data_IF_689974496325
#
_entry.id   IF_689974496325
#
_cell.length_a   1.000
_cell.length_b   1.000
_cell.length_c   1.000
_cell.angle_alpha   90.00
_cell.angle_beta   90.00
_cell.angle_gamma   90.00
#
_symmetry.space_group_name_H-M   'P 1'
#
loop_
_entity.id
_entity.type
_entity.pdbx_description
1 polymer ?
#
# COMPACT_ATOMS: atom_id res chain seq x y z
N UNK A 1 -24.35 -15.86 28.14
CA UNK A 1 -23.40 -16.14 28.50
C UNK A 1 -22.55 -14.70 28.11
N UNK A 2 -22.06 -13.51 28.64
CA UNK A 2 -20.91 -12.48 28.61
C UNK A 2 -19.49 -13.08 28.66
N UNK A 3 -19.31 -13.56 27.84
CA UNK A 3 -17.60 -13.59 28.21
C UNK A 3 -17.12 -12.41 28.49
N UNK A 4 -16.57 -12.28 29.31
CA UNK A 4 -15.97 -11.03 29.60
C UNK A 4 -14.55 -11.06 28.43
N UNK A 5 -14.70 -9.59 27.59
CA UNK A 5 -13.57 -9.66 26.79
C UNK A 5 -12.65 -9.24 27.57
N UNK A 6 -11.33 -9.64 27.98
CA UNK A 6 -10.05 -9.96 28.22
C UNK A 6 -9.54 -8.79 27.18
N UNK A 7 -10.15 -7.47 27.69
CA UNK A 7 -9.81 -5.99 27.88
C UNK A 7 -8.99 -5.12 29.00
N UNK A 8 -8.51 -5.88 29.88
CA UNK A 8 -8.53 -5.20 31.14
C UNK A 8 -7.07 -4.46 30.87
N UNK A 9 -5.94 -4.05 30.26
CA UNK A 9 -5.26 -3.12 29.99
C UNK A 9 -5.25 -2.03 28.97
N UNK A 10 -4.98 -0.91 28.85
CA UNK A 10 -4.92 0.28 28.14
C UNK A 10 -2.89 0.01 27.43
N UNK A 11 -2.67 -1.46 28.38
CA UNK A 11 -1.19 -1.24 27.76
C UNK A 11 -0.88 -1.95 26.39
N UNK A 12 0.08 -1.05 26.10
CA UNK A 12 0.39 -1.05 24.60
C UNK A 12 1.72 -2.23 24.65
N UNK A 13 1.81 -2.72 25.57
CA UNK A 13 3.18 -3.41 25.41
C UNK A 13 2.84 -4.63 24.83
N UNK A 14 4.26 -5.19 23.62
CA UNK A 14 3.88 -6.21 22.95
C UNK A 14 3.29 -7.50 23.87
N UNK A 15 3.24 -8.54 23.06
CA UNK A 15 2.72 -9.34 24.18
C UNK A 15 4.06 -9.99 24.79
N UNK A 16 4.13 -10.86 25.84
CA UNK A 16 4.80 -11.21 26.68
C UNK A 16 5.49 -12.65 26.13
N UNK A 17 4.93 -13.62 24.66
CA UNK A 17 5.41 -14.62 24.08
C UNK A 17 6.03 -13.69 23.01
N UNK A 18 5.68 -12.70 22.34
CA UNK A 18 6.62 -12.05 21.22
C UNK A 18 8.32 -11.47 21.99
N UNK A 19 7.88 -10.92 23.28
CA UNK A 19 9.01 -10.54 24.04
C UNK A 19 10.05 -12.03 24.50
N UNK A 20 9.18 -13.00 24.47
CA UNK A 20 10.20 -14.20 25.49
C UNK A 20 10.89 -14.73 24.01
N UNK A 21 9.94 -14.88 23.13
CA UNK A 21 10.27 -15.29 21.54
C UNK A 21 11.89 -14.59 21.42
N UNK A 22 11.71 -13.05 21.37
CA UNK A 22 12.63 -12.12 21.02
C UNK A 22 14.00 -12.63 21.88
N UNK A 23 13.56 -12.60 23.35
CA UNK A 23 15.09 -12.93 24.52
C UNK A 23 15.18 -14.30 23.81
N UNK A 24 14.73 -15.31 23.51
CA UNK A 24 14.86 -17.00 23.65
C UNK A 24 15.61 -16.61 22.38
N UNK A 25 15.19 -16.17 21.29
CA UNK A 25 16.48 -16.11 20.29
C UNK A 25 17.46 -15.45 20.20
N UNK A 26 17.27 -14.09 20.90
CA UNK A 26 18.58 -13.67 21.21
C UNK A 26 19.61 -13.73 22.18
N UNK A 27 19.25 -14.43 23.16
CA UNK A 27 19.80 -15.26 23.76
C UNK A 27 20.62 -16.56 23.79
N UNK A 28 19.95 -17.14 22.85
CA UNK A 28 20.77 -18.34 21.88
C UNK A 28 21.84 -17.82 21.02
N UNK A 29 21.46 -16.89 20.34
CA UNK A 29 22.81 -16.01 19.35
C UNK A 29 23.81 -15.97 20.26
N UNK A 30 23.68 -14.96 21.42
CA UNK A 30 24.47 -14.54 22.69
C UNK A 30 25.36 -16.03 22.95
N UNK A 31 24.48 -17.02 23.25
CA UNK A 31 25.30 -17.98 24.33
C UNK A 31 25.71 -18.81 23.05
N UNK A 32 25.53 -19.18 21.89
CA UNK A 32 26.41 -19.24 20.85
C UNK A 32 27.53 -18.90 20.69
N UNK A 33 27.44 -17.34 20.40
CA UNK A 33 29.04 -16.67 20.61
C UNK A 33 29.26 -17.04 21.48
N UNK A 34 29.14 -17.01 22.76
CA UNK A 34 29.87 -16.96 23.87
C UNK A 34 30.95 -18.80 23.95
N UNK A 35 29.81 -19.38 24.02
CA UNK A 35 30.52 -21.00 23.36
C UNK A 35 31.61 -20.82 22.64
N UNK A 36 31.53 -20.45 21.22
CA UNK A 36 32.55 -20.50 20.03
C UNK A 36 33.79 -19.53 20.94
N UNK A 37 33.64 -18.74 21.52
CA UNK A 37 34.49 -17.50 21.19
C UNK A 37 35.42 -18.02 22.97
N UNK A 38 34.68 -19.01 23.92
CA UNK A 38 35.52 -19.73 25.24
C UNK A 38 36.64 -19.98 24.89
N UNK A 39 36.65 -20.84 23.95
CA UNK A 39 38.14 -21.58 23.74
C UNK A 39 38.99 -20.60 23.47
N UNK A 40 39.00 -19.54 22.43
CA UNK A 40 39.37 -18.78 21.64
C UNK A 40 40.35 -17.73 21.94
N UNK A 41 39.63 -17.58 23.94
CA UNK A 41 40.01 -16.44 24.27
C UNK A 41 41.45 -16.16 24.41
N UNK A 42 41.75 -17.30 24.48
CA UNK A 42 43.56 -17.32 25.33
C UNK A 42 44.66 -17.01 23.77
N UNK A 43 43.91 -16.99 22.56
CA UNK A 43 45.05 -16.37 21.66
C UNK A 43 44.44 -15.51 20.75
N UNK A 44 43.58 -14.47 21.92
CA UNK A 44 43.50 -12.54 21.75
C UNK A 44 42.46 -12.59 20.33
N UNK A 45 41.68 -13.66 19.85
CA UNK A 45 40.99 -13.23 18.92
C UNK A 45 39.69 -12.86 19.37
N UNK A 46 39.05 -11.83 18.93
CA UNK A 46 38.13 -10.78 19.43
C UNK A 46 36.92 -10.79 18.47
N UNK A 47 36.15 -12.13 18.67
CA UNK A 47 34.98 -12.61 17.89
C UNK A 47 33.89 -11.08 17.91
N UNK A 48 34.13 -10.94 19.15
CA UNK A 48 32.48 -9.49 19.28
C UNK A 48 32.99 -9.19 18.51
N UNK A 49 33.86 -8.33 17.68
CA UNK A 49 34.29 -7.24 17.04
C UNK A 49 34.19 -7.55 15.64
N UNK A 50 33.84 -8.58 15.11
CA UNK A 50 34.11 -8.62 14.01
C UNK A 50 32.86 -8.15 12.96
N UNK A 51 33.04 -7.32 12.37
CA UNK A 51 31.74 -6.86 11.16
C UNK A 51 30.64 -7.33 10.97
N UNK A 52 30.77 -9.29 10.93
CA UNK A 52 29.64 -9.79 10.68
C UNK A 52 28.95 -10.33 12.12
N UNK A 53 29.41 -10.38 13.17
CA UNK A 53 28.47 -10.54 14.63
C UNK A 53 28.27 -9.33 14.93
N UNK A 54 28.34 -7.92 14.27
CA UNK A 54 27.75 -6.83 14.62
C UNK A 54 26.54 -6.38 13.91
N UNK A 55 27.13 -7.02 12.35
CA UNK A 55 25.92 -7.05 11.37
C UNK A 55 24.85 -8.07 11.77
N UNK A 56 24.82 -8.84 12.28
CA UNK A 56 23.71 -10.00 12.81
C UNK A 56 23.08 -9.51 14.05
N UNK A 57 23.78 -9.12 14.76
CA UNK A 57 23.13 -8.48 16.37
C UNK A 57 22.36 -7.61 16.10
N UNK A 58 22.75 -6.46 14.70
CA UNK A 58 22.13 -4.89 14.71
C UNK A 58 20.86 -5.78 13.54
N UNK A 59 20.91 -6.64 12.55
CA UNK A 59 19.53 -7.01 11.91
C UNK A 59 18.78 -7.74 13.23
N UNK A 60 19.01 -8.36 14.08
CA UNK A 60 17.91 -9.05 14.97
C UNK A 60 17.23 -8.29 15.48
N UNK A 61 17.75 -6.53 16.24
CA UNK A 61 17.27 -5.85 16.75
C UNK A 61 16.46 -5.31 15.85
N UNK A 62 16.95 -4.55 15.00
CA UNK A 62 16.18 -4.17 13.77
C UNK A 62 14.61 -4.86 13.33
N UNK A 63 15.14 -6.34 13.08
CA UNK A 63 13.88 -6.70 12.74
C UNK A 63 12.68 -6.95 14.65
N UNK A 64 13.08 -6.64 15.30
CA UNK A 64 12.26 -6.94 16.55
C UNK A 64 11.90 -5.33 16.83
N UNK A 65 12.13 -4.55 15.87
CA UNK A 65 11.76 -3.16 16.20
C UNK A 65 11.22 -2.93 14.65
N UNK A 66 10.87 -4.26 13.61
CA UNK A 66 9.95 -4.00 12.72
C UNK A 66 8.73 -4.84 12.96
N UNK A 67 9.21 -5.85 13.62
CA UNK A 67 7.89 -6.64 14.13
C UNK A 67 7.05 -5.97 15.34
N UNK A 68 7.72 -5.14 15.84
CA UNK A 68 6.79 -4.39 16.95
C UNK A 68 5.82 -3.48 15.96
N UNK A 69 6.46 -2.63 15.08
CA UNK A 69 5.86 -1.76 14.56
C UNK A 69 4.65 -2.06 13.83
N UNK A 70 4.90 -3.59 13.17
CA UNK A 70 3.71 -3.88 12.61
C UNK A 70 2.34 -4.60 13.14
N UNK A 71 3.27 -5.20 14.90
CA UNK A 71 2.21 -5.30 16.18
C UNK A 71 1.51 -4.55 16.04
N UNK A 72 1.66 -2.98 16.54
CA UNK A 72 1.19 -1.99 16.58
C UNK A 72 -0.05 -1.57 15.80
N UNK A 73 0.37 -1.58 14.22
CA UNK A 73 -0.50 -0.83 13.06
C UNK A 73 -1.27 -2.36 13.31
N UNK A 74 -1.35 -3.63 13.32
CA UNK A 74 -2.22 -4.75 13.04
C UNK A 74 -3.07 -4.65 14.69
N UNK A 75 -2.92 -4.47 16.09
CA UNK A 75 -3.53 -4.85 16.86
C UNK A 75 -4.52 -3.92 17.09
N UNK A 76 -3.72 -2.51 17.04
CA UNK A 76 -5.01 -1.33 17.74
C UNK A 76 -5.33 -0.66 16.57
N UNK A 77 -5.57 -0.97 15.27
CA UNK A 77 -5.91 -0.27 14.07
C UNK A 77 -6.89 -1.21 13.27
N UNK A 78 -7.96 -0.76 13.64
CA UNK A 78 -9.30 -1.53 12.98
C UNK A 78 -9.68 -2.13 11.37
N UNK A 79 -8.78 -1.16 10.98
CA UNK A 79 -8.27 -1.56 9.06
C UNK A 79 -7.76 -2.61 8.95
N UNK A 80 -6.85 -3.27 9.97
CA UNK A 80 -6.31 -4.65 10.11
C UNK A 80 -6.84 -5.64 10.69
N UNK A 81 -7.34 -5.09 12.01
CA UNK A 81 -7.81 -6.14 12.74
C UNK A 81 -9.07 -6.34 12.87
N UNK A 82 -9.85 -6.90 11.27
CA UNK A 82 -11.24 -6.89 10.45
C UNK A 82 -12.04 -7.34 12.17
N UNK A 83 -11.82 -8.53 12.98
CA UNK A 83 -12.65 -8.63 14.32
C UNK A 83 -12.97 -7.44 15.23
N UNK A 84 -12.29 -7.34 15.61
CA UNK A 84 -12.11 -5.27 16.20
C UNK A 84 -12.62 -4.35 15.46
N UNK A 85 -12.37 -4.52 14.06
CA UNK A 85 -13.87 -3.58 13.14
C UNK A 85 -14.74 -3.93 13.04
N UNK A 86 -15.47 -5.44 13.23
CA UNK A 86 -16.23 -5.94 13.26
C UNK A 86 -17.63 -5.16 14.62
N UNK A 87 -16.36 -5.57 16.10
CA UNK A 87 -16.87 -5.33 17.29
C UNK A 87 -17.11 -4.24 17.56
N UNK A 88 -16.15 -2.98 16.96
CA UNK A 88 -16.27 -1.80 16.94
C UNK A 88 -17.90 -1.50 16.00
N UNK A 89 -18.36 -1.74 14.99
CA UNK A 89 -19.35 -1.80 14.22
C UNK A 89 -20.79 -1.92 15.49
N UNK A 90 -20.46 -3.15 16.25
CA UNK A 90 -21.54 -3.79 16.94
C UNK A 90 -21.85 -2.67 18.54
N UNK A 91 -20.68 -2.13 18.82
CA UNK A 91 -20.60 -1.57 19.62
C UNK A 91 -20.77 -0.04 20.07
N UNK A 92 -21.76 0.55 21.06
CA UNK A 92 -22.36 1.51 21.11
C UNK A 92 -21.07 3.08 21.06
N UNK A 93 -19.69 2.42 20.47
CA UNK A 93 -18.37 3.64 20.34
C UNK A 93 -18.69 4.23 19.37
N UNK A 94 -18.38 5.84 19.67
CA UNK A 94 -18.07 6.72 18.49
C UNK A 94 -16.61 7.03 18.77
N UNK A 95 -16.81 7.69 17.30
CA UNK A 95 -15.21 8.53 17.01
C UNK A 95 -14.21 9.03 18.05
N UNK A 96 -15.05 9.75 18.91
CA UNK A 96 -14.91 10.63 20.11
C UNK A 96 -14.10 10.36 21.04
N UNK A 97 -14.81 8.67 21.64
CA UNK A 97 -14.52 8.10 22.81
C UNK A 97 -12.89 7.53 22.17
N UNK A 98 -12.21 7.29 23.09
CA UNK A 98 -10.62 6.38 23.12
C UNK A 98 -11.19 5.15 21.93
N UNK A 99 -10.58 4.38 21.96
CA UNK A 99 -10.43 2.82 21.36
C UNK A 99 -10.06 2.13 22.13
N UNK A 100 -11.32 1.21 22.44
CA UNK A 100 -11.24 -0.20 23.34
C UNK A 100 -9.93 -0.54 23.64
N UNK A 101 -9.02 -1.12 22.61
CA UNK A 101 -7.77 -1.70 23.00
C UNK A 101 -7.04 -0.85 22.79
N UNK A 102 -6.84 0.60 22.94
CA UNK A 102 -5.85 1.32 22.79
C UNK A 102 -5.54 2.42 22.06
N UNK A 103 -4.86 3.64 21.92
CA UNK A 103 -4.33 4.19 20.98
C UNK A 103 -3.83 3.70 19.95
N UNK A 104 -4.10 4.18 18.35
CA UNK A 104 -3.10 3.74 17.27
C UNK A 104 -1.71 4.86 17.44
N UNK A 105 -1.81 6.02 17.81
CA UNK A 105 -0.90 6.88 17.98
C UNK A 105 0.00 6.50 18.95
N UNK A 106 1.45 7.23 18.37
CA UNK A 106 2.69 6.64 19.61
C UNK A 106 2.40 7.02 20.78
N UNK A 107 2.96 6.45 22.17
CA UNK A 107 2.64 6.22 23.33
C UNK A 107 3.76 6.09 24.02
N UNK A 108 3.78 6.89 24.92
CA UNK A 108 5.04 6.51 25.93
C UNK A 108 5.56 5.11 26.12
N UNK A 109 4.71 4.13 25.94
CA UNK A 109 5.05 2.65 26.10
C UNK A 109 6.22 2.44 25.04
N UNK A 110 5.82 3.30 23.79
CA UNK A 110 6.53 2.82 22.61
C UNK A 110 7.93 3.25 22.48
N UNK A 111 8.18 4.24 23.41
CA UNK A 111 9.48 4.94 23.75
C UNK A 111 10.39 4.13 24.54
N UNK A 112 9.71 3.46 25.53
CA UNK A 112 10.03 2.63 26.43
C UNK A 112 10.64 1.19 25.80
N UNK A 113 9.84 0.93 24.69
CA UNK A 113 10.47 -0.17 23.85
C UNK A 113 11.89 -0.40 23.14
N UNK A 114 11.23 0.96 22.47
CA UNK A 114 12.28 1.23 21.49
C UNK A 114 13.39 2.13 22.37
N UNK A 115 13.54 2.63 23.38
CA UNK A 115 14.57 2.77 24.27
C UNK A 115 15.22 1.21 24.46
N UNK A 116 14.50 0.85 24.56
CA UNK A 116 15.34 -0.67 25.64
C UNK A 116 16.21 -1.45 24.11
N UNK A 117 14.98 -1.84 23.11
CA UNK A 117 16.12 -2.07 21.76
C UNK A 117 17.48 -0.92 21.83
N UNK A 118 16.92 0.34 21.56
CA UNK A 118 18.33 1.16 21.23
C UNK A 118 19.34 0.82 22.21
N UNK A 119 19.16 0.64 23.61
CA UNK A 119 20.07 0.78 24.78
C UNK A 119 20.74 -1.00 24.36
N UNK A 120 20.17 -1.35 24.31
CA UNK A 120 20.73 -3.06 23.70
C UNK A 120 21.91 -2.86 22.55
N UNK A 121 21.41 -1.88 21.30
CA UNK A 121 21.99 -1.80 20.19
C UNK A 121 23.29 -1.19 20.66
N UNK A 122 23.27 -0.24 21.61
CA UNK A 122 24.27 0.62 22.24
C UNK A 122 25.30 -0.26 23.41
N UNK A 123 24.83 -0.80 24.53
CA UNK A 123 25.65 -1.18 24.99
C UNK A 123 26.19 -2.37 25.11
N UNK A 124 25.40 -3.48 24.17
CA UNK A 124 25.43 -5.01 24.30
C UNK A 124 25.98 -5.35 22.82
N UNK A 125 25.62 -4.50 21.83
CA UNK A 125 25.40 -5.35 20.48
C UNK A 125 26.99 -4.25 19.66
N UNK A 126 26.91 -2.76 20.32
CA UNK A 126 28.42 -2.08 20.39
C UNK A 126 27.77 -1.79 18.63
N UNK A 127 26.73 -1.59 18.18
CA UNK A 127 26.12 -1.19 17.12
C UNK A 127 25.10 -0.17 17.08
N UNK A 128 24.96 0.84 15.88
CA UNK A 128 24.54 2.11 15.92
C UNK A 128 23.09 1.97 16.69
N UNK A 129 22.35 2.92 17.78
CA UNK A 129 21.01 2.87 18.59
C UNK A 129 20.25 3.61 17.46
N UNK A 130 20.30 3.90 16.71
CA UNK A 130 19.36 4.99 15.97
C UNK A 130 19.12 3.83 14.73
N UNK A 131 19.36 2.40 14.05
CA UNK A 131 19.10 1.71 13.63
C UNK A 131 17.67 1.42 14.06
N UNK A 132 17.27 0.86 15.55
CA UNK A 132 16.27 0.00 15.41
C UNK A 132 15.17 1.19 15.67
N UNK A 133 15.15 2.49 15.91
CA UNK A 133 14.38 3.74 16.19
C UNK A 133 14.23 3.99 14.69
N UNK A 134 14.65 4.26 13.91
CA UNK A 134 14.50 4.43 12.06
C UNK A 134 13.84 3.21 11.25
N UNK A 135 14.16 2.32 11.57
CA UNK A 135 13.47 0.71 11.09
C UNK A 135 11.68 0.94 11.78
N UNK A 136 11.62 1.23 13.11
CA UNK A 136 10.66 0.92 13.61
C UNK A 136 9.73 2.18 13.14
N UNK A 137 10.24 3.61 13.34
CA UNK A 137 9.83 4.60 12.59
C UNK A 137 9.20 4.46 11.15
N UNK A 138 10.02 4.16 10.08
CA UNK A 138 9.80 4.15 8.98
C UNK A 138 8.56 2.73 8.68
N UNK A 139 8.86 1.78 9.22
CA UNK A 139 7.74 0.98 8.86
C UNK A 139 6.53 1.39 9.46
N UNK A 140 6.22 1.89 10.45
CA UNK A 140 5.35 2.32 11.74
C UNK A 140 4.38 3.68 10.45
N UNK A 141 5.27 4.39 9.59
CA UNK A 141 5.14 6.05 9.10
C UNK A 141 4.35 5.17 7.89
N UNK A 142 5.16 4.48 7.19
CA UNK A 142 4.89 3.16 5.92
C UNK A 142 3.35 2.71 5.96
N UNK A 143 3.53 2.24 7.18
CA UNK A 143 1.98 1.41 7.24
C UNK A 143 0.92 2.22 7.65
N UNK A 144 1.29 3.35 8.57
CA UNK A 144 0.06 4.60 8.27
C UNK A 144 -0.35 4.67 7.14
N UNK A 145 0.97 5.51 6.59
CA UNK A 145 0.18 5.59 5.14
C UNK A 145 -0.72 4.77 4.70
N UNK A 146 -0.26 3.50 4.39
CA UNK A 146 -0.88 2.44 3.90
C UNK A 146 -2.31 2.51 4.36
N UNK A 147 -2.65 2.51 5.43
CA UNK A 147 -3.90 2.71 6.16
C UNK A 147 -4.28 3.81 5.95
N UNK A 148 -4.47 5.25 6.06
CA UNK A 148 -5.15 6.45 5.15
C UNK A 148 -4.89 5.90 3.81
N UNK A 149 -4.46 5.18 3.38
CA UNK A 149 -5.03 4.78 1.76
C UNK A 149 -5.88 4.04 1.53
N UNK A 150 -6.05 2.91 2.43
CA UNK A 150 -6.91 1.61 2.41
C UNK A 150 -8.72 2.61 3.19
N UNK A 151 -7.95 3.60 3.84
CA UNK A 151 -9.63 4.48 4.84
C UNK A 151 -9.80 5.21 3.79
N UNK A 152 -9.37 5.64 2.49
CA UNK A 152 -9.64 6.49 1.48
C UNK A 152 -9.32 8.63 2.36
N UNK A 153 -8.52 8.86 3.08
CA UNK A 153 -8.28 9.74 3.57
C UNK A 153 -7.23 10.27 2.49
N UNK A 154 -7.55 10.81 1.45
CA UNK A 154 -6.33 11.28 0.52
C UNK A 154 -5.45 12.27 1.11
N UNK A 155 -5.78 13.07 1.74
CA UNK A 155 -4.77 14.64 1.90
C UNK A 155 -4.08 14.37 2.89
N UNK A 156 -4.52 13.79 3.75
CA UNK A 156 -3.39 13.03 5.22
C UNK A 156 -2.55 11.77 4.44
N UNK A 157 -2.88 11.01 3.41
CA UNK A 157 -2.43 9.87 3.50
C UNK A 157 -1.65 10.36 2.24
N UNK A 158 -1.46 11.74 1.47
CA UNK A 158 -0.46 12.33 0.41
C UNK A 158 0.63 12.60 1.16
N UNK A 159 -0.42 14.09 2.25
CA UNK A 159 0.71 14.31 3.30
C UNK A 159 2.05 13.97 4.37
N UNK A 160 1.31 13.04 4.61
CA UNK A 160 2.12 11.81 5.36
C UNK A 160 3.11 11.15 4.50
N UNK A 161 2.87 10.69 3.48
CA UNK A 161 3.65 10.24 2.11
C UNK A 161 5.09 11.27 1.82
N UNK A 162 4.89 12.32 2.07
CA UNK A 162 5.68 13.00 1.55
C UNK A 162 6.77 13.41 2.93
N UNK A 163 5.97 13.74 3.59
CA UNK A 163 6.78 14.04 4.85
C UNK A 163 7.64 12.71 5.24
N UNK A 164 7.28 11.58 5.31
CA UNK A 164 7.89 10.68 6.41
C UNK A 164 9.26 9.99 4.98
N UNK A 165 9.44 10.15 4.25
CA UNK A 165 10.55 10.17 3.55
C UNK A 165 11.82 11.22 3.43
N UNK A 166 11.23 12.81 3.85
CA UNK A 166 11.79 13.95 3.87
C UNK A 166 13.43 13.42 4.55
N UNK A 167 13.42 12.84 5.88
CA UNK A 167 14.49 13.28 6.73
C UNK A 167 15.53 11.86 6.10
N UNK A 168 15.47 11.21 4.90
CA UNK A 168 16.36 10.76 3.97
C UNK A 168 17.29 11.28 3.25
N UNK A 169 17.02 12.46 3.18
CA UNK A 169 17.73 13.58 2.41
C UNK A 169 18.95 13.83 3.14
N UNK A 170 19.95 13.98 3.08
CA UNK A 170 20.98 14.38 4.21
C UNK A 170 21.14 16.12 4.28
N UNK A 171 20.34 16.92 3.54
CA UNK A 171 20.66 18.52 3.22
C UNK A 171 19.19 18.72 4.03
N UNK A 172 18.39 17.89 4.60
CA UNK A 172 17.13 18.26 5.37
C UNK A 172 17.55 17.58 7.18
N UNK A 173 19.09 17.24 7.02
CA UNK A 173 19.31 16.93 8.67
C UNK A 173 19.59 18.05 9.54
N UNK A 174 19.45 17.96 10.94
CA UNK A 174 19.80 19.20 12.08
C UNK A 174 18.05 19.43 11.98
N UNK A 175 18.17 21.18 12.38
CA UNK A 175 17.20 22.02 12.94
C UNK A 175 15.49 21.59 11.65
N UNK A 176 15.26 21.50 10.40
CA UNK A 176 14.66 21.18 9.19
C UNK A 176 13.93 19.62 9.92
N UNK A 177 14.63 18.61 10.06
CA UNK A 177 13.97 17.31 10.64
C UNK A 177 13.45 17.46 11.98
N UNK A 178 13.15 18.45 12.99
CA UNK A 178 12.50 18.63 14.04
C UNK A 178 11.25 19.40 13.11
N UNK A 179 11.07 20.53 12.66
CA UNK A 179 9.95 20.73 11.60
C UNK A 179 9.18 19.62 11.06
N UNK A 180 10.12 19.04 10.51
CA UNK A 180 9.29 17.42 9.96
C UNK A 180 8.78 16.01 10.52
N UNK A 181 9.43 16.25 12.05
CA UNK A 181 8.84 15.22 13.10
C UNK A 181 7.63 15.86 13.37
N UNK A 182 7.46 17.61 13.84
CA UNK A 182 6.36 18.16 14.37
C UNK A 182 5.36 18.10 13.65
N UNK A 183 5.54 18.29 11.66
CA UNK A 183 4.84 18.11 10.72
C UNK A 183 4.02 16.13 11.28
N UNK A 184 4.79 15.32 10.71
CA UNK A 184 4.66 14.24 10.72
C UNK A 184 3.52 13.68 11.88
N UNK A 185 3.78 14.60 13.18
CA UNK A 185 2.69 14.16 14.46
C UNK A 185 1.59 14.35 14.56
N UNK A 186 1.40 16.02 13.61
CA UNK A 186 0.47 16.25 13.70
C UNK A 186 -0.61 15.53 12.46
N UNK A 187 -0.07 15.63 11.15
CA UNK A 187 -0.42 14.50 10.57
C UNK A 187 -1.50 13.38 10.49
N UNK A 188 -0.01 12.45 11.40
CA UNK A 188 -0.75 10.99 11.89
C UNK A 188 -1.75 11.26 12.64
N UNK A 189 -1.75 12.24 13.44
CA UNK A 189 -2.78 12.49 14.26
C UNK A 189 -4.04 12.86 13.54
N UNK A 190 -3.96 14.16 12.93
CA UNK A 190 -5.49 14.34 11.81
C UNK A 190 -6.14 13.40 10.97
N UNK A 191 -5.26 12.78 10.60
CA UNK A 191 -5.27 11.61 8.85
C UNK A 191 -6.01 10.66 9.95
N UNK A 192 -5.52 9.69 11.13
CA UNK A 192 -6.31 9.02 11.70
C UNK A 192 -7.06 9.40 12.11
N UNK A 193 -7.83 10.36 13.36
CA UNK A 193 -9.07 11.06 13.79
C UNK A 193 -9.74 11.17 12.43
N UNK A 194 -9.36 11.73 11.11
CA UNK A 194 -10.38 11.80 9.97
C UNK A 194 -10.90 10.37 9.60
N UNK A 195 -9.99 9.80 9.91
CA UNK A 195 -9.88 8.34 9.06
C UNK A 195 -10.81 7.49 9.93
N UNK A 196 -10.89 7.39 11.33
CA UNK A 196 -12.00 7.09 12.50
C UNK A 196 -13.28 8.14 12.13
N UNK A 197 -13.65 9.02 12.23
CA UNK A 197 -14.73 9.92 11.82
C UNK A 197 -15.78 9.00 10.63
N UNK A 198 -14.88 8.97 9.62
CA UNK A 198 -15.20 7.74 8.39
C UNK A 198 -15.59 6.31 8.70
N UNK A 199 -15.41 6.69 10.03
CA UNK A 199 -16.14 4.46 10.41
C UNK A 199 -17.31 4.65 10.37
N UNK A 200 -18.18 3.63 10.03
CA UNK A 200 -17.77 2.39 9.31
C UNK A 200 -17.02 2.80 8.26
N UNK A 201 -15.70 2.62 7.56
CA UNK A 201 -15.32 2.48 6.25
C UNK A 201 -16.27 1.20 5.38
N UNK A 202 -16.93 2.31 4.35
CA UNK A 202 -17.28 1.45 3.42
C UNK A 202 -16.16 0.85 1.99
N UNK A 203 -15.89 -0.16 2.05
CA UNK A 203 -14.65 -1.21 1.36
C UNK A 203 -15.85 -1.36 0.22
N UNK A 204 -15.56 -0.98 -0.71
CA UNK A 204 -15.83 -1.31 -2.75
C UNK A 204 -17.72 -0.63 -2.32
N UNK A 205 -18.33 -0.06 -2.11
CA UNK A 205 -19.40 0.96 -2.06
C UNK A 205 -18.98 2.25 -2.77
N UNK A 206 -18.83 2.25 -4.39
CA UNK A 206 -18.08 3.30 -4.70
C UNK A 206 -18.84 4.36 -4.88
N UNK A 207 -18.91 5.02 -3.63
CA UNK A 207 -19.42 6.66 -3.17
C UNK A 207 -20.52 6.77 -3.97
N UNK A 208 -21.77 6.11 -3.60
CA UNK A 208 -23.06 7.18 -3.80
C UNK A 208 -23.05 8.84 -3.47
N UNK A 209 -22.90 9.66 -4.40
CA UNK A 209 -23.06 10.57 -3.74
C UNK A 209 -24.15 11.04 -3.13
N UNK A 210 -24.47 10.72 -1.68
CA UNK A 210 -25.66 10.96 -1.13
C UNK A 210 -25.39 10.93 0.49
N UNK A 211 -24.37 12.10 1.30
CA UNK A 211 -25.16 12.47 1.98
C UNK A 211 -24.43 13.96 2.65
N UNK A 212 -24.97 14.47 2.67
CA UNK A 212 -23.80 16.20 3.11
C UNK A 212 -23.29 16.95 1.81
N UNK A 213 -24.11 17.13 0.62
CA UNK A 213 -24.17 18.44 -0.05
C UNK A 213 -25.47 18.98 -0.27
N UNK A 214 -26.40 19.31 0.50
CA UNK A 214 -27.16 20.77 0.71
C UNK A 214 -27.01 21.48 -0.99
N UNK A 215 -27.49 21.26 -1.41
CA UNK A 215 -27.77 23.22 -2.69
C UNK A 215 -26.47 22.74 -3.51
N UNK A 216 -26.49 22.19 -4.48
CA UNK A 216 -26.33 22.52 -6.15
C UNK A 216 -27.06 22.66 -6.56
N UNK A 217 -27.44 24.01 -7.50
CA UNK A 217 -28.40 24.26 -8.52
C UNK A 217 -28.84 23.23 -9.85
N UNK A 218 -29.63 22.42 -9.65
CA UNK A 218 -30.20 21.98 -10.79
C UNK A 218 -29.62 22.09 -12.03
N UNK A 219 -29.07 21.46 -13.27
CA UNK A 219 -28.90 22.36 -14.43
C UNK A 219 -29.98 21.65 -15.32
N UNK A 220 -30.58 22.79 -15.62
CA UNK A 220 -31.67 22.73 -16.91
C UNK A 220 -31.84 21.58 -17.94
N UNK A 221 -30.63 21.13 -18.27
CA UNK A 221 -30.05 19.97 -19.11
C UNK A 221 -30.34 18.89 -19.00
N UNK A 222 -30.48 18.55 -17.37
CA UNK A 222 -30.92 17.08 -17.21
C UNK A 222 -32.38 16.67 -17.34
N UNK A 223 -32.95 17.41 -17.79
CA UNK A 223 -34.87 17.14 -17.70
C UNK A 223 -35.06 16.68 -18.93
N UNK A 224 -34.53 16.19 -19.57
CA UNK A 224 -34.88 15.30 -21.20
C UNK A 224 -34.41 13.70 -21.17
N UNK A 225 -35.15 12.79 -20.59
CA UNK A 225 -35.34 11.54 -21.03
C UNK A 225 -36.20 10.52 -19.84
N UNK A 226 -37.49 11.36 -19.52
CA UNK A 226 -38.42 10.94 -18.77
C UNK A 226 -38.79 10.07 -19.55
N UNK A 227 -38.99 8.25 -19.39
CA UNK A 227 -39.87 7.50 -19.57
C UNK A 227 -40.90 7.62 -18.53
N UNK A 228 -42.31 8.43 -19.23
CA UNK A 228 -43.23 8.56 -18.19
C UNK A 228 -44.03 7.28 -17.99
N UNK A 229 -43.63 6.39 -16.77
CA UNK A 229 -44.65 5.47 -16.42
C UNK A 229 -43.84 4.81 -15.53
N UNK A 230 -42.36 4.63 -15.39
CA UNK A 230 -41.34 4.33 -14.20
C UNK A 230 -41.43 5.15 -13.25
N UNK A 231 -42.32 5.20 -12.05
CA UNK A 231 -42.35 5.33 -11.10
C UNK A 231 -41.03 5.34 -10.04
N UNK A 232 -40.15 6.64 -10.13
CA UNK A 232 -39.16 7.29 -9.16
C UNK A 232 -39.07 6.67 -7.98
N UNK A 233 -39.59 5.18 -7.50
CA UNK A 233 -39.32 4.99 -5.98
C UNK A 233 -37.58 5.21 -6.20
N UNK A 234 -36.91 5.28 -4.83
CA UNK A 234 -35.66 4.97 -4.46
C UNK A 234 -35.64 3.50 -4.35
N UNK A 235 -36.34 2.30 -3.92
CA UNK A 235 -36.41 1.40 -3.90
C UNK A 235 -35.88 0.36 -5.58
N UNK A 236 -36.36 1.49 -6.48
CA UNK A 236 -36.11 0.62 -8.00
C UNK A 236 -34.67 0.70 -8.64
N UNK A 237 -34.11 1.65 -8.20
CA UNK A 237 -32.79 1.67 -8.49
C UNK A 237 -31.44 1.06 -7.58
N UNK A 238 -31.05 -0.21 -7.72
CA UNK A 238 -31.23 -1.44 -8.44
C UNK A 238 -31.18 -2.52 -7.65
N UNK A 239 -31.38 -3.66 -7.54
CA UNK A 239 -30.68 -4.85 -8.09
C UNK A 239 -32.15 -5.77 -8.74
N UNK A 240 -32.94 -5.64 -9.51
CA UNK A 240 -34.02 -6.44 -9.87
C UNK A 240 -33.87 -7.00 -11.69
N UNK A 241 -32.48 -7.16 -12.10
CA UNK A 241 -31.90 -7.73 -12.88
C UNK A 241 -32.92 -8.98 -12.64
N UNK A 242 -34.21 -9.55 -12.35
CA UNK A 242 -34.65 -11.26 -12.16
C UNK A 242 -33.52 -11.94 -12.63
N UNK A 243 -33.29 -12.77 -12.33
CA UNK A 243 -32.96 -14.14 -12.36
C UNK A 243 -33.27 -14.39 -13.73
N UNK A 244 -31.94 -15.12 -14.79
CA UNK A 244 -30.46 -15.21 -14.59
C UNK A 244 -29.93 -13.57 -14.75
N UNK A 245 -31.10 -12.30 -15.45
CA UNK A 245 -30.30 -11.37 -16.14
C UNK A 245 -29.06 -10.95 -15.07
N UNK A 246 -29.28 -11.27 -13.12
CA UNK A 246 -28.19 -10.56 -12.47
C UNK A 246 -27.13 -11.10 -12.46
N UNK A 247 -26.96 -12.58 -12.94
CA UNK A 247 -25.89 -13.16 -13.52
C UNK A 247 -24.82 -12.35 -14.10
N UNK A 248 -25.71 -12.38 -15.27
CA UNK A 248 -25.11 -11.40 -16.43
C UNK A 248 -24.97 -10.14 -16.54
N UNK A 249 -25.38 -9.21 -15.03
CA UNK A 249 -25.03 -8.37 -15.09
C UNK A 249 -23.64 -7.52 -14.73
N UNK A 250 -22.80 -7.67 -15.56
CA UNK A 250 -21.13 -6.76 -15.01
C UNK A 250 -21.25 -5.94 -13.96
N UNK A 251 -21.40 -6.82 -12.73
CA UNK A 251 -21.10 -5.96 -11.29
C UNK A 251 -19.95 -5.44 -10.76
N UNK A 252 -19.25 -4.95 -12.43
CA UNK A 252 -17.77 -4.53 -12.71
C UNK A 252 -18.23 -2.90 -11.86
N UNK A 253 -18.58 -2.54 -11.32
CA UNK A 253 -18.16 -1.29 -10.22
C UNK A 253 -16.93 -0.50 -10.12
N UNK A 254 -15.92 -0.93 -11.41
CA UNK A 254 -14.20 -0.07 -11.01
C UNK A 254 -14.49 1.15 -11.36
N UNK A 255 -14.31 1.99 -10.17
CA UNK A 255 -13.69 3.49 -9.83
C UNK A 255 -12.62 3.50 -10.86
N UNK A 256 -12.97 4.26 -12.20
CA UNK A 256 -11.67 5.11 -12.60
C UNK A 256 -11.16 5.77 -11.53
N UNK A 257 -9.75 5.60 -11.56
CA UNK A 257 -9.19 6.45 -10.61
C UNK A 257 -9.26 8.10 -11.39
N UNK A 258 -9.42 9.17 -10.37
CA UNK A 258 -9.89 10.45 -10.66
C UNK A 258 -7.97 10.82 -11.44
N UNK A 259 -7.45 11.86 -12.38
CA UNK A 259 -6.46 12.44 -12.95
C UNK A 259 -5.64 12.92 -12.31
N UNK A 260 -6.91 13.77 -11.17
CA UNK A 260 -6.08 14.15 -10.03
C UNK A 260 -4.98 13.44 -9.23
N UNK A 261 -6.11 12.29 -8.61
CA UNK A 261 -4.92 11.22 -7.62
C UNK A 261 -3.80 10.78 -8.70
N UNK A 262 -4.16 9.97 -9.48
CA UNK A 262 -3.02 9.66 -10.24
C UNK A 262 -2.19 10.86 -10.47
N UNK A 263 -2.13 11.89 -10.30
CA UNK A 263 -0.84 12.75 -10.54
C UNK A 263 -0.36 12.88 -9.07
N UNK A 264 -1.22 13.02 -7.99
CA UNK A 264 -0.70 13.37 -7.21
C UNK A 264 0.23 11.80 -6.62
N UNK A 265 -0.44 10.66 -6.76
CA UNK A 265 0.21 9.22 -6.77
C UNK A 265 1.67 9.25 -7.40
N UNK A 266 1.42 9.85 -8.58
CA UNK A 266 2.27 9.93 -9.40
C UNK A 266 3.95 10.78 -8.47
N UNK A 267 3.85 11.83 -8.57
CA UNK A 267 4.31 12.75 -7.66
C UNK A 267 4.79 12.18 -6.35
N UNK A 268 4.14 11.64 -5.71
CA UNK A 268 4.48 11.04 -4.34
C UNK A 268 5.26 9.98 -4.60
N UNK A 269 5.48 8.96 -5.57
CA UNK A 269 6.67 8.11 -6.09
C UNK A 269 7.59 8.35 -6.89
N UNK A 270 7.49 9.60 -7.51
CA UNK A 270 8.99 10.56 -7.93
C UNK A 270 9.58 10.93 -6.28
N UNK A 271 8.99 11.74 -5.71
CA UNK A 271 9.25 11.91 -4.37
C UNK A 271 10.08 10.77 -3.40
N UNK A 272 9.39 9.84 -3.10
CA UNK A 272 9.73 8.56 -2.91
C UNK A 272 11.65 7.90 -3.58
N UNK A 273 11.06 8.48 -4.77
CA UNK A 273 12.40 7.80 -5.32
C UNK A 273 13.87 8.75 -5.23
N UNK A 274 13.67 10.33 -5.67
CA UNK A 274 14.51 10.97 -5.22
C UNK A 274 14.94 11.48 -3.54
N UNK A 275 14.10 11.19 -2.68
CA UNK A 275 14.22 10.62 -1.01
C UNK A 275 15.56 9.79 -1.28
N UNK A 276 14.79 8.54 -1.66
CA UNK A 276 15.79 7.18 -1.61
C UNK A 276 17.42 7.43 -3.02
N UNK A 277 17.08 7.80 -3.94
CA UNK A 277 18.51 8.49 -4.24
C UNK A 277 19.71 9.38 -3.72
N UNK A 278 18.60 10.27 -3.03
CA UNK A 278 19.53 11.65 -2.64
C UNK A 278 19.77 10.65 -1.05
N UNK A 279 19.42 9.94 -0.13
CA UNK A 279 19.99 9.99 1.20
C UNK A 279 20.54 8.43 0.86
N UNK A 280 20.15 7.47 -0.28
CA UNK A 280 21.85 6.72 -0.35
C UNK A 280 22.10 6.82 -1.29
N UNK A 281 22.78 8.07 -1.50
CA UNK A 281 23.87 8.27 -2.27
C UNK A 281 24.52 7.42 -3.54
N UNK A 282 23.09 7.26 -4.54
CA UNK A 282 22.93 5.99 -5.24
C UNK A 282 23.63 6.36 -6.70
N UNK A 283 24.63 5.78 -6.84
CA UNK A 283 25.19 5.87 -8.39
C UNK A 283 24.63 5.99 -9.22
N UNK A 284 24.89 6.70 -10.35
CA UNK A 284 24.57 7.32 -11.42
C UNK A 284 23.79 6.06 -12.38
N UNK A 285 24.11 5.06 -12.54
CA UNK A 285 23.57 3.88 -13.19
C UNK A 285 22.50 2.80 -12.82
N UNK A 286 21.46 4.23 -12.28
CA UNK A 286 20.15 3.53 -12.41
C UNK A 286 19.31 3.36 -13.18
N UNK A 287 19.84 3.68 -14.35
CA UNK A 287 18.83 3.69 -15.69
C UNK A 287 18.69 1.75 -16.05
N UNK A 288 19.13 0.51 -15.86
CA UNK A 288 18.74 -0.46 -15.76
C UNK A 288 17.95 -0.63 -14.77
N UNK A 289 17.73 -0.12 -13.68
CA UNK A 289 16.53 -0.48 -12.78
C UNK A 289 15.52 0.17 -13.07
N UNK A 290 15.36 1.65 -13.95
CA UNK A 290 14.35 2.16 -14.42
C UNK A 290 13.71 1.49 -15.54
N UNK A 291 14.11 0.75 -16.46
CA UNK A 291 14.05 0.22 -17.35
C UNK A 291 13.63 -1.49 -17.04
N UNK A 292 14.02 -1.89 -16.02
CA UNK A 292 13.36 -3.49 -15.47
C UNK A 292 12.20 -3.13 -14.63
N UNK A 293 12.31 -2.22 -13.69
CA UNK A 293 10.57 -1.50 -13.21
C UNK A 293 9.74 -1.46 -14.35
N UNK A 294 10.11 -0.63 -15.15
CA UNK A 294 9.02 -0.24 -16.55
C UNK A 294 8.27 -1.39 -17.35
N UNK A 295 9.73 -2.02 -17.18
CA UNK A 295 8.92 -4.16 -17.81
C UNK A 295 8.02 -4.55 -17.09
N UNK A 296 8.09 -5.04 -15.60
CA UNK A 296 7.18 -5.59 -14.62
C UNK A 296 6.24 -4.89 -14.58
N UNK A 297 6.21 -3.53 -14.56
CA UNK A 297 4.95 -2.75 -14.56
C UNK A 297 4.31 -2.57 -15.22
N UNK A 298 4.83 -2.61 -16.70
CA UNK A 298 3.77 -2.84 -17.69
C UNK A 298 3.41 -4.45 -18.02
N UNK A 299 4.23 -5.13 -17.70
CA UNK A 299 3.66 -7.00 -17.48
C UNK A 299 3.09 -7.40 -17.06
N UNK A 300 2.77 -6.55 -15.61
CA UNK A 300 1.92 -6.15 -14.52
C UNK A 300 0.53 -5.95 -15.11
N UNK A 301 0.05 -4.63 -15.47
CA UNK A 301 -0.40 -4.30 -16.09
C UNK A 301 -1.27 -5.22 -16.57
N UNK A 302 -0.68 -5.34 -18.30
CA UNK A 302 -1.25 -6.28 -18.98
C UNK A 302 -1.86 -7.50 -18.78
N UNK A 303 -1.16 -8.11 -17.32
CA UNK A 303 -1.84 -9.81 -16.66
C UNK A 303 -2.85 -9.11 -16.30
N UNK A 304 -3.39 -8.08 -15.24
CA UNK A 304 -4.43 -7.71 -14.99
C UNK A 304 -5.27 -7.74 -15.49
N UNK A 305 -5.07 -6.91 -16.93
CA UNK A 305 -6.38 -6.74 -18.32
C UNK A 305 -6.20 -8.23 -18.85
N UNK A 306 -5.59 -8.57 -18.92
CA UNK A 306 -5.56 -9.99 -19.84
C UNK A 306 -6.21 -11.24 -18.86
N UNK A 307 -6.39 -10.97 -17.22
CA UNK A 307 -6.71 -12.22 -16.35
C UNK A 307 -7.90 -12.35 -16.62
N UNK A 308 -8.76 -13.21 -17.11
CA UNK A 308 -9.82 -13.97 -17.20
C UNK A 308 -10.87 -13.69 -18.72
N UNK A 309 -9.93 -12.73 -19.92
CA UNK A 309 -10.24 -12.56 -21.02
C UNK A 309 -9.42 -13.13 -21.81
N UNK A 310 -9.86 -13.82 -23.19
CA UNK A 310 -9.09 -14.38 -23.78
C UNK A 310 -8.92 -13.25 -25.48
N UNK A 311 -7.81 -13.28 -25.91
CA UNK A 311 -7.90 -12.54 -27.20
C UNK A 311 -8.77 -12.98 -28.57
N UNK A 312 -9.28 -12.46 -29.21
CA UNK A 312 -10.48 -12.68 -30.25
C UNK A 312 -9.74 -14.17 -31.30
N UNK A 313 -8.03 -13.41 -32.07
CA UNK A 313 -7.52 -14.42 -32.79
C UNK A 313 -6.53 -15.05 -31.77
N UNK A 314 -5.82 -15.78 -31.92
CA UNK A 314 -4.18 -16.13 -31.35
C UNK A 314 -3.39 -15.40 -32.23
N UNK A 315 -2.14 -15.37 -32.52
CA UNK A 315 -1.03 -15.04 -33.23
C UNK A 315 -1.14 -15.34 -34.50
N UNK A 316 -1.28 -16.69 -34.42
CA UNK A 316 -1.25 -17.16 -36.48
C UNK A 316 -2.49 -17.01 -37.00
N UNK A 317 -3.76 -16.73 -35.97
CA UNK A 317 -5.00 -16.27 -36.39
C UNK A 317 -4.91 -14.91 -37.18
N UNK A 318 -4.12 -14.10 -36.46
CA UNK A 318 -3.97 -12.71 -36.75
C UNK A 318 -2.80 -12.68 -38.28
N UNK A 319 -2.11 -13.30 -38.11
CA UNK A 319 -1.12 -13.62 -39.01
C UNK A 319 -1.61 -14.19 -40.56
N UNK A 320 -2.75 -15.45 -40.84
CA UNK A 320 -3.41 -15.93 -41.63
C UNK A 320 -4.59 -15.02 -42.22
N UNK A 321 -4.85 -13.98 -41.12
CA UNK A 321 -6.49 -13.63 -41.68
C UNK A 321 -5.77 -11.72 -42.44
N UNK A 322 -4.34 -11.72 -41.77
CA UNK A 322 -3.74 -10.35 -42.34
C UNK A 322 -4.19 -8.72 -41.37
N UNK A 323 -4.48 -9.48 -40.17
CA UNK A 323 -5.16 -8.33 -39.45
C UNK A 323 -4.05 -8.36 -38.08
N UNK A 324 -2.98 -8.01 -38.58
CA UNK A 324 -1.93 -7.63 -37.22
C UNK A 324 -2.85 -6.94 -36.17
N UNK A 325 -3.26 -5.55 -36.35
CA UNK A 325 -3.75 -5.28 -35.39
C UNK A 325 -5.28 -5.05 -35.21
N UNK A 326 -6.24 -5.76 -34.24
CA UNK A 326 -7.88 -5.76 -33.88
C UNK A 326 -7.92 -4.32 -33.10
N UNK A 327 -8.69 -3.91 -33.81
CA UNK A 327 -9.58 -2.51 -33.45
C UNK A 327 -10.28 -3.04 -31.80
N UNK A 328 -9.86 -1.87 -30.73
CA UNK A 328 -10.86 -2.67 -29.91
C UNK A 328 -9.39 -3.21 -28.85
N UNK A 329 -9.24 -4.29 -29.57
CA UNK A 329 -8.38 -5.48 -28.47
C UNK A 329 -7.11 -4.86 -28.34
N UNK A 330 -6.49 -4.47 -29.17
CA UNK A 330 -5.01 -4.32 -29.04
C UNK A 330 -4.58 -3.06 -28.41
N UNK A 331 -5.89 -2.37 -28.04
CA UNK A 331 -5.63 -0.98 -27.18
C UNK A 331 -4.92 -1.02 -25.94
N UNK A 332 -5.30 -2.27 -25.72
CA UNK A 332 -4.76 -2.64 -23.97
C UNK A 332 -3.33 -2.80 -24.19
N UNK A 333 -2.46 -3.12 -25.42
CA UNK A 333 -0.85 -3.13 -25.31
C UNK A 333 -0.34 -2.15 -25.62
N UNK A 334 -0.97 -0.85 -25.86
CA UNK A 334 -0.78 0.72 -25.79
C UNK A 334 -0.13 1.40 -25.07
N UNK A 335 -0.55 1.13 -23.83
CA UNK A 335 0.00 1.66 -22.34
C UNK A 335 1.29 1.17 -22.23
N UNK A 336 1.32 -0.49 -21.81
CA UNK A 336 2.31 -1.12 -21.53
C UNK A 336 3.60 -0.67 -22.38
N UNK A 337 3.24 -1.05 -23.89
CA UNK A 337 4.22 -0.86 -24.61
C UNK A 337 5.24 0.86 -24.93
N UNK A 338 4.17 1.80 -24.61
CA UNK A 338 4.88 3.41 -24.66
C UNK A 338 5.26 3.47 -22.73
N UNK A 339 4.80 2.48 -21.71
CA UNK A 339 5.45 2.51 -20.48
C UNK A 339 6.92 1.95 -20.65
N UNK A 340 7.18 0.75 -21.66
CA UNK A 340 8.68 0.49 -21.96
C UNK A 340 9.50 1.48 -22.22
N UNK A 341 8.96 1.99 -23.40
CA UNK A 341 9.60 3.63 -24.31
C UNK A 341 9.99 4.03 -23.56
N UNK A 342 9.35 5.04 -22.57
CA UNK A 342 9.73 5.76 -21.61
C UNK A 342 10.51 5.43 -20.35
N UNK A 343 10.75 4.23 -20.25
CA UNK A 343 11.56 3.72 -19.24
C UNK A 343 12.83 3.47 -19.89
N UNK A 344 12.82 3.01 -21.42
CA UNK A 344 14.17 2.78 -22.31
C UNK A 344 15.09 4.30 -22.22
N UNK A 345 14.17 5.25 -22.60
CA UNK A 345 14.47 6.96 -23.07
C UNK A 345 14.80 7.43 -22.12
N UNK A 346 13.69 7.37 -20.95
CA UNK A 346 14.15 7.98 -19.73
C UNK A 346 15.67 7.67 -18.92
N UNK A 347 15.79 5.94 -18.93
CA UNK A 347 16.97 5.73 -18.46
C UNK A 347 18.37 6.42 -19.20
N UNK A 348 18.23 6.11 -20.44
CA UNK A 348 19.33 7.07 -21.39
C UNK A 348 19.47 8.17 -21.07
N UNK A 349 18.22 9.27 -20.48
CA UNK A 349 18.19 10.83 -20.44
C UNK A 349 18.69 10.72 -18.89
N UNK A 350 18.47 9.94 -17.79
CA UNK A 350 18.87 9.92 -16.67
C UNK A 350 20.30 9.98 -16.78
N UNK A 351 21.19 8.58 -17.50
CA UNK A 351 22.82 8.57 -17.52
C UNK A 351 23.42 10.21 -18.50
N UNK A 352 22.73 10.92 -18.83
CA UNK A 352 23.04 11.91 -20.07
C UNK A 352 23.24 13.15 -19.01
N UNK A 353 21.89 13.02 -18.15
CA UNK A 353 22.03 13.92 -16.76
C UNK A 353 22.61 14.50 -15.85
N UNK A 354 24.21 13.58 -15.56
CA UNK A 354 24.62 13.87 -14.71
C UNK A 354 24.22 14.14 -13.18
N UNK A 355 24.79 15.81 -13.11
CA UNK A 355 24.77 16.56 -11.93
C UNK A 355 22.90 16.47 -11.39
N UNK A 356 21.80 15.84 -12.67
CA UNK A 356 20.81 16.16 -12.01
C UNK A 356 20.27 14.73 -11.81
N UNK A 357 20.82 13.56 -12.20
CA UNK A 357 20.67 12.02 -12.17
C UNK A 357 19.32 11.67 -11.76
N UNK A 358 19.35 12.56 -10.24
CA UNK A 358 18.35 11.54 -9.50
C UNK A 358 17.29 11.99 -9.38
N UNK A 359 17.16 13.85 -9.52
CA UNK A 359 16.00 14.41 -9.90
C UNK A 359 15.13 13.94 -11.78
N UNK A 360 15.97 13.75 -12.32
CA UNK A 360 16.05 13.23 -13.47
C UNK A 360 15.16 11.56 -13.78
N UNK A 361 15.52 10.48 -12.56
CA UNK A 361 15.27 9.30 -12.32
C UNK A 361 13.70 9.81 -11.78
N UNK A 362 13.44 10.52 -11.03
CA UNK A 362 12.81 10.60 -9.89
C UNK A 362 11.17 11.32 -11.01
N UNK A 363 11.66 11.98 -12.22
CA UNK A 363 10.66 12.40 -12.93
C UNK A 363 10.41 11.36 -13.71
N UNK A 364 11.66 10.45 -14.24
CA UNK A 364 10.80 9.47 -15.25
C UNK A 364 10.14 8.16 -14.31
N UNK A 365 10.25 8.09 -12.95
CA UNK A 365 9.69 7.53 -12.00
C UNK A 365 7.86 7.86 -11.80
N UNK A 366 8.18 9.42 -11.79
CA UNK A 366 6.63 10.39 -11.80
C UNK A 366 6.07 10.27 -13.33
N UNK A 367 6.52 10.15 -13.76
CA UNK A 367 5.94 9.89 -15.74
C UNK A 367 5.48 8.25 -15.74
N UNK A 368 5.95 7.37 -15.22
CA UNK A 368 6.06 5.97 -15.65
C UNK A 368 4.76 5.52 -14.85
N UNK A 369 4.78 6.06 -13.50
CA UNK A 369 3.47 5.95 -12.66
C UNK A 369 1.91 6.25 -13.30
N UNK A 370 2.33 8.17 -13.70
CA UNK A 370 1.44 8.87 -14.22
C UNK A 370 0.59 7.74 -15.33
N UNK A 371 1.68 7.24 -16.25
CA UNK A 371 0.82 6.29 -17.91
C UNK A 371 0.61 4.88 -16.98
N UNK A 372 0.99 4.55 -16.06
CA UNK A 372 0.24 3.25 -15.61
C UNK A 372 -1.26 3.56 -14.99
N UNK A 373 -1.64 4.99 -14.03
CA UNK A 373 -2.06 4.61 -13.49
C UNK A 373 -3.76 5.85 -14.52
N UNK A 374 -3.19 6.35 -15.74
CA UNK A 374 -3.83 7.19 -16.53
C UNK A 374 -3.87 6.46 -17.74
N UNK A 375 -2.99 5.74 -18.72
CA UNK A 375 -3.07 5.42 -19.67
C UNK A 375 -3.76 4.37 -20.55
N UNK A 376 -4.14 4.67 -21.92
CA UNK A 376 -4.99 3.61 -21.88
C UNK A 376 -6.42 3.62 -21.56
N UNK A 377 -7.44 2.36 -22.21
CA UNK A 377 -8.68 2.53 -21.99
C UNK A 377 -8.97 1.95 -20.24
N UNK A 378 -10.09 2.42 -19.37
CA UNK A 378 -10.02 1.96 -18.36
C UNK A 378 -10.78 0.54 -18.07
N UNK A 379 -10.58 -0.32 -16.89
CA UNK A 379 -10.48 -2.02 -17.17
C UNK A 379 -12.24 -1.91 -17.35
N UNK A 380 -12.96 -1.15 -16.60
CA UNK A 380 -14.34 -1.21 -17.67
C UNK A 380 -14.79 -0.90 -18.96
N UNK A 381 -13.98 0.00 -18.97
CA UNK A 381 -14.15 0.52 -20.80
C UNK A 381 -13.56 -0.64 -21.41
N UNK A 382 -12.61 -1.14 -21.02
CA UNK A 382 -12.00 -2.63 -21.73
C UNK A 382 -12.81 -3.71 -21.83
N UNK A 383 -13.36 -4.05 -20.94
CA UNK A 383 -14.37 -5.14 -20.77
C UNK A 383 -15.50 -4.91 -21.29
N UNK A 384 -16.11 -3.08 -21.70
CA UNK A 384 -17.56 -3.27 -22.04
C UNK A 384 -17.90 -2.96 -23.52
N UNK A 385 -16.12 -2.57 -24.15
CA UNK A 385 -15.79 -2.36 -25.73
C UNK A 385 -15.12 -3.11 -26.03
N UNK A 386 -14.03 -3.65 -25.70
CA UNK A 386 -13.33 -4.64 -26.09
C UNK A 386 -14.34 -6.03 -26.90
N UNK A 387 -13.26 -6.04 -28.22
CA UNK A 387 -13.46 -7.01 -28.97
C UNK A 387 -13.01 -8.55 -28.16
N UNK A 388 -12.88 -9.18 -27.20
CA UNK A 388 -13.11 -10.02 -26.37
C UNK A 388 -13.41 -11.42 -26.68
N UNK A 389 -13.10 -12.50 -26.03
CA UNK A 389 -13.75 -13.65 -26.49
C UNK A 389 -13.88 -14.13 -24.79
N UNK A 390 -15.10 -13.97 -23.85
CA UNK A 390 -15.04 -14.23 -22.51
C UNK A 390 -14.92 -15.98 -23.09
N UNK A 391 -13.75 -16.28 -21.95
CA UNK A 391 -14.26 -17.52 -21.25
C UNK A 391 -15.79 -18.32 -20.96
N UNK A 392 -16.08 -19.31 -21.46
CA UNK A 392 -17.30 -19.98 -21.15
C UNK A 392 -16.77 -20.40 -19.81
N UNK A 393 -17.96 -20.39 -18.53
CA UNK A 393 -17.67 -20.89 -17.28
C UNK A 393 -17.64 -22.14 -16.95
N UNK A 394 -16.55 -23.08 -18.02
CA UNK A 394 -16.74 -23.90 -17.32
C UNK A 394 -16.29 -24.87 -15.94
N UNK A 395 -15.63 -23.78 -15.55
CA UNK A 395 -14.53 -23.71 -14.59
C UNK A 395 -15.33 -23.40 -12.93
N UNK A 396 -16.98 -22.54 -12.95
CA UNK A 396 -17.68 -21.88 -12.10
C UNK A 396 -18.10 -23.94 -11.88
N UNK A 397 -17.54 -24.63 -10.56
CA UNK A 397 -17.61 -25.92 -10.77
C UNK A 397 -18.89 -26.19 -10.58
N UNK A 398 -19.20 -27.27 -11.23
CA UNK A 398 -20.43 -28.31 -11.13
C UNK A 398 -21.64 -27.91 -10.26
N UNK A 399 -22.25 -27.18 -10.02
CA UNK A 399 -23.81 -26.72 -9.33
C UNK A 399 -24.21 -27.97 -10.59
N UNK A 400 -24.09 -28.76 -10.81
CA UNK A 400 -25.07 -30.53 -10.77
C UNK A 400 -26.42 -30.31 -9.90
N UNK A 401 -26.78 -29.44 -9.18
CA UNK A 401 -28.16 -29.24 -8.45
C UNK A 401 -29.27 -28.52 -8.81
N UNK A 402 -28.91 -28.15 -9.37
CA UNK A 402 -30.23 -26.93 -10.17
C UNK A 402 -31.01 -27.88 -11.57
N UNK A 403 -30.40 -28.80 -12.12
CA UNK A 403 -31.09 -29.83 -12.97
C UNK A 403 -31.08 -31.27 -12.35
N UNK A 404 -31.81 -30.93 -11.14
CA UNK A 404 -33.30 -32.13 -11.35
C UNK A 404 -34.27 -32.27 -11.83
N UNK A 405 -34.68 -33.03 -12.59
CA UNK A 405 -36.16 -33.16 -13.29
C UNK A 405 -37.04 -33.26 -12.11
N UNK A 406 -38.22 -32.35 -12.02
CA UNK A 406 -39.08 -33.02 -10.97
C UNK A 406 -39.71 -33.95 -11.36
#
# INVERSE_FOLDING_TARGET
MKRGLLFHSNAVWPPLGLVALFAFIYGMLEAGLWIIEHPWRNVGLELEATPEIRATRTLLLGAAAVLYALYRLWRFHPAWNLAYAAWLRLSPWTPDKPLPLGPVHLVWQDAVVIGALAALARWHAQADPTIPLILFGAVYLAGMTFLLLLTRTWVPCLLLGFLWSAPIIPALRGPPTLGIIAGLIVVTWYGYRKSLRAFPWRRGEANGPASIRTSRPKSPLELEIRIDGLSNSPAARTPSLGWPFLWLSPKAVHSSVATSTSLSLSALFAWWTYCLMAGLEAPPDCAPMLFVFALIAALSRLAIYCSGLRPPFNIWGRLASGRIIVPGFDQVFVTPLIVVVVGSIGGAAVRVSEPWHQASAAGVMALLWFLLLNGGPSLRRWILTGQHRYHSPARLGTNRQLLKPI
#
